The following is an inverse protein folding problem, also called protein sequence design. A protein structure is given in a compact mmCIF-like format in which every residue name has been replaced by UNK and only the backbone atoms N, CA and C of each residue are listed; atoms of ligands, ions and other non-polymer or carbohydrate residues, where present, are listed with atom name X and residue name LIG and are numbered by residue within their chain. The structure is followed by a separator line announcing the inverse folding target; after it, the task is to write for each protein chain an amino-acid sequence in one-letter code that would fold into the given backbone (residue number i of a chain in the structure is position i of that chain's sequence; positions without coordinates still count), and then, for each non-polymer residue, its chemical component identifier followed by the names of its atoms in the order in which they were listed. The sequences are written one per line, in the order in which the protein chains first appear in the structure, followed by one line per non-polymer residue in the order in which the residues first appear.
data_IF_863774970720
#
_entry.id   IF_863774970720
#
_cell.length_a   1.000
_cell.length_b   1.000
_cell.length_c   1.000
_cell.angle_alpha   90.00
_cell.angle_beta   90.00
_cell.angle_gamma   90.00
#
_symmetry.space_group_name_H-M   'P 1'
#
loop_
_entity.id
_entity.type
_entity.pdbx_description
1 polymer ?
#
# COMPACT_ATOMS: atom_id res chain seq x y z
N UNK A 1 14.25 16.96 -7.66
CA UNK A 1 12.33 16.48 -8.11
C UNK A 1 11.80 16.84 -9.69
N UNK A 2 12.07 15.51 -10.31
CA UNK A 2 11.07 15.85 -11.47
C UNK A 2 9.73 16.55 -11.32
N UNK A 3 9.34 17.82 -12.30
CA UNK A 3 8.37 18.58 -12.17
C UNK A 3 7.03 17.49 -11.97
N UNK A 4 6.99 16.70 -13.31
CA UNK A 4 5.83 15.50 -13.29
C UNK A 4 5.67 14.67 -12.25
N UNK A 5 6.59 14.44 -11.05
CA UNK A 5 6.70 13.65 -10.03
C UNK A 5 5.78 14.57 -8.85
N UNK A 6 5.74 15.71 -9.08
CA UNK A 6 4.97 16.24 -7.90
C UNK A 6 3.43 16.74 -8.59
N UNK A 7 3.27 15.91 -9.93
CA UNK A 7 1.81 15.61 -10.28
C UNK A 7 1.24 14.14 -10.45
N UNK A 8 2.02 13.88 -9.73
CA UNK A 8 1.39 12.41 -9.96
C UNK A 8 0.38 12.37 -8.17
N UNK A 9 -0.61 11.50 -8.29
CA UNK A 9 -1.95 11.13 -7.76
C UNK A 9 -1.22 10.65 -6.51
N UNK A 10 -1.47 10.97 -5.42
CA UNK A 10 -0.72 10.57 -3.76
C UNK A 10 -1.89 9.16 -3.82
N UNK A 11 -2.66 9.14 -4.26
CA UNK A 11 -3.73 7.50 -3.94
C UNK A 11 -4.75 7.41 -5.29
N UNK A 12 -4.37 6.30 -5.52
CA UNK A 12 -4.98 5.96 -6.50
C UNK A 12 -6.06 5.15 -6.44
N UNK A 13 -7.50 4.79 -6.72
CA UNK A 13 -8.47 3.97 -6.83
C UNK A 13 -8.67 3.08 -7.64
N UNK A 14 -8.56 1.91 -7.87
CA UNK A 14 -9.09 1.35 -9.00
C UNK A 14 -10.19 0.09 -8.86
N UNK A 15 -10.73 -0.72 -9.82
CA UNK A 15 -11.36 -2.09 -9.69
C UNK A 15 -10.61 -2.87 -10.62
N UNK A 16 -10.70 -4.30 -10.10
CA UNK A 16 -10.33 -5.31 -11.01
C UNK A 16 -11.26 -6.56 -10.27
N UNK A 17 -12.05 -6.85 -11.70
CA UNK A 17 -12.67 -8.10 -11.55
C UNK A 17 -13.50 -7.64 -10.23
N UNK A 18 -14.56 -6.90 -10.28
CA UNK A 18 -15.33 -6.41 -9.03
C UNK A 18 -15.05 -6.04 -7.82
N UNK A 19 -13.73 -6.05 -7.29
CA UNK A 19 -12.95 -5.83 -5.96
C UNK A 19 -12.30 -4.27 -6.36
N UNK A 20 -12.58 -3.35 -5.46
CA UNK A 20 -12.36 -2.46 -5.43
C UNK A 20 -10.74 -2.33 -4.62
N UNK A 21 -9.99 -1.36 -5.57
CA UNK A 21 -8.79 -1.41 -4.68
C UNK A 21 -7.92 0.07 -4.50
N UNK A 22 -7.13 0.70 -3.45
CA UNK A 22 -7.18 1.77 -3.55
C UNK A 22 -5.33 1.50 -2.72
N UNK A 23 -4.41 2.15 -3.28
CA UNK A 23 -2.98 2.22 -3.75
C UNK A 23 -2.54 3.59 -3.14
N UNK A 24 -1.50 3.51 -2.45
CA UNK A 24 -0.62 4.89 -2.15
C UNK A 24 0.15 4.32 -1.84
N UNK A 25 1.52 4.90 -1.45
CA UNK A 25 2.92 4.58 -0.86
C UNK A 25 2.96 4.34 0.60
N UNK A 26 2.54 5.12 1.55
CA UNK A 26 2.75 4.51 2.61
C UNK A 26 1.05 4.19 3.52
N UNK A 27 0.07 5.04 3.33
CA UNK A 27 -1.58 4.67 3.54
C UNK A 27 -2.33 4.90 2.63
N UNK A 28 -3.50 4.45 2.72
CA UNK A 28 -4.75 4.76 2.18
C UNK A 28 -5.84 5.63 3.16
N UNK A 29 -6.82 6.52 2.34
CA UNK A 29 -7.98 6.94 2.94
C UNK A 29 -9.29 6.70 2.56
N UNK A 30 -10.12 6.86 2.89
CA UNK A 30 -11.93 6.70 2.21
C UNK A 30 -11.75 7.77 0.93
N UNK A 31 -12.27 7.85 0.21
CA UNK A 31 -12.38 8.39 -1.42
C UNK A 31 -13.16 9.79 -0.90
N UNK A 32 -13.89 9.82 0.53
CA UNK A 32 -14.29 10.76 1.09
C UNK A 32 -13.42 11.63 1.99
N UNK A 33 -12.52 11.17 2.44
CA UNK A 33 -11.49 11.87 3.04
C UNK A 33 -10.96 12.56 2.38
N UNK A 34 -10.31 13.74 2.95
CA UNK A 34 -9.46 14.60 2.68
C UNK A 34 -8.15 14.61 3.96
N UNK A 35 -7.08 14.27 3.55
CA UNK A 35 -5.82 13.16 4.19
C UNK A 35 -4.68 14.56 3.93
N UNK A 36 -3.89 14.57 4.88
CA UNK A 36 -2.55 15.21 4.28
C UNK A 36 -1.39 14.78 3.21
N UNK A 37 -0.83 15.70 2.76
CA UNK A 37 0.52 14.18 1.98
C UNK A 37 1.39 13.80 2.91
N UNK A 38 1.20 13.98 3.93
CA UNK A 38 2.25 13.33 5.22
C UNK A 38 1.58 12.04 5.82
N UNK A 39 0.01 12.15 5.53
CA UNK A 39 -0.46 10.99 5.68
C UNK A 39 -0.47 9.53 4.51
N UNK A 40 -0.15 10.02 3.36
CA UNK A 40 -0.64 9.12 1.95
C UNK A 40 1.43 8.85 1.99
N UNK A 41 2.50 9.88 1.86
CA UNK A 41 3.75 9.58 1.61
C UNK A 41 4.47 9.13 2.96
N UNK A 42 4.13 9.44 4.29
CA UNK A 42 4.80 8.94 5.47
C UNK A 42 4.47 8.08 5.90
N UNK A 43 3.07 7.82 6.47
CA UNK A 43 1.95 6.93 7.09
C UNK A 43 1.96 7.99 8.58
N UNK A 44 1.92 9.26 8.65
CA UNK A 44 1.73 10.44 9.45
C UNK A 44 0.25 9.88 9.71
N UNK A 45 -0.58 9.26 10.71
CA UNK A 45 -1.60 9.19 11.17
C UNK A 45 -1.39 7.57 12.10
N UNK A 46 -2.87 7.33 12.33
CA UNK A 46 -3.07 5.93 13.59
C UNK A 46 -2.62 4.50 12.57
N UNK A 47 -1.39 4.34 12.26
CA UNK A 47 -0.74 3.53 11.80
C UNK A 47 -1.48 2.19 12.07
N UNK A 48 -1.11 1.88 12.76
CA UNK A 48 -1.40 0.57 13.59
C UNK A 48 -3.41 0.18 13.60
N UNK A 49 -4.28 1.87 13.42
CA UNK A 49 -5.36 1.30 13.29
C UNK A 49 -5.56 1.18 11.99
N UNK A 50 -5.06 1.51 10.77
CA UNK A 50 -4.94 1.36 9.56
C UNK A 50 -4.89 -0.12 8.81
N UNK A 51 -3.26 -0.81 9.81
CA UNK A 51 -3.01 -1.90 9.31
C UNK A 51 -3.98 -2.75 9.96
N UNK A 52 -4.62 -2.71 11.36
CA UNK A 52 -5.67 -3.72 12.11
C UNK A 52 -7.55 -3.72 11.09
N UNK A 53 -7.41 -2.45 10.64
CA UNK A 53 -9.09 -2.52 9.95
C UNK A 53 -8.99 -2.30 8.45
N UNK A 54 -7.74 -1.74 8.45
CA UNK A 54 -8.35 -0.72 6.52
C UNK A 54 -9.33 -0.05 6.35
N UNK A 55 -9.28 0.10 5.05
CA UNK A 55 -10.45 1.00 4.75
C UNK A 55 -11.72 0.09 4.06
N UNK A 56 -13.08 0.53 4.56
CA UNK A 56 -14.04 -0.53 4.02
C UNK A 56 -13.96 -0.58 3.15
N UNK A 57 -15.02 -1.79 2.49
CA UNK A 57 -15.12 -1.73 0.64
C UNK A 57 -13.96 -1.84 0.25
N UNK A 58 -12.78 -1.79 0.54
CA UNK A 58 -11.61 -1.88 -0.07
C UNK A 58 -10.41 -2.61 0.04
N UNK A 59 -9.66 -3.17 -0.46
CA UNK A 59 -8.58 -3.60 -0.51
C UNK A 59 -7.25 -2.45 -0.56
N UNK A 60 -6.63 -2.07 0.52
CA UNK A 60 -5.41 -1.38 0.24
C UNK A 60 -3.96 -1.90 0.17
N UNK A 61 -3.45 -1.50 -0.64
CA UNK A 61 -2.17 -1.72 -0.88
C UNK A 61 -1.16 -1.06 -1.02
N UNK A 62 0.50 -0.78 -0.28
CA UNK A 62 1.03 0.33 0.68
C UNK A 62 2.19 -0.36 0.50
N UNK A 63 2.97 0.44 0.25
CA UNK A 63 5.04 0.28 0.55
C UNK A 63 5.08 0.84 2.23
N UNK A 64 6.74 1.27 1.40
CA UNK A 64 6.94 2.48 2.67
C UNK A 64 7.36 1.56 4.00
N UNK A 65 6.34 0.75 4.59
CA UNK A 65 6.73 0.11 6.30
C UNK A 65 7.36 -1.11 5.40
N UNK A 66 8.39 -1.65 6.31
CA UNK A 66 8.89 -2.76 5.17
C UNK A 66 8.64 -3.75 6.50
N UNK A 67 7.54 -5.06 6.32
CA UNK A 67 7.05 -6.31 7.19
C UNK A 67 8.33 -6.80 7.47
N UNK A 68 8.37 -7.61 8.73
CA UNK A 68 9.22 -8.80 9.16
C UNK A 68 9.44 -10.07 7.79
N UNK A 69 10.62 -10.10 7.88
CA UNK A 69 10.92 -11.26 6.75
C UNK A 69 10.69 -10.66 5.33
N UNK A 70 10.41 -10.03 5.26
CA UNK A 70 10.89 -8.80 3.58
C UNK A 70 9.85 -9.98 2.75
N UNK A 71 8.48 -10.18 2.58
CA UNK A 71 7.54 -10.67 2.59
C UNK A 71 6.99 -10.03 2.10
N UNK A 72 5.82 -9.95 1.18
CA UNK A 72 4.66 -9.44 1.30
C UNK A 72 3.53 -10.05 2.06
N UNK A 73 2.95 -8.69 3.39
CA UNK A 73 2.43 -8.85 4.61
C UNK A 73 0.69 -8.25 3.86
N UNK A 74 -0.47 -9.34 4.77
CA UNK A 74 -1.59 -8.93 4.77
C UNK A 74 -2.14 -8.97 6.32
N UNK A 75 -2.59 -8.07 6.15
CA UNK A 75 -3.56 -7.80 7.57
C UNK A 75 -4.55 -9.13 8.17
N UNK A 76 -5.01 -9.35 9.36
CA UNK A 76 -5.81 -10.43 9.49
C UNK A 76 -7.56 -10.34 8.70
N UNK A 77 -7.51 -9.69 8.45
CA UNK A 77 -8.85 -9.40 7.43
C UNK A 77 -8.45 -9.41 5.83
N UNK A 78 -7.30 -9.84 5.58
CA UNK A 78 -7.17 -9.65 4.24
C UNK A 78 -7.31 -8.47 3.49
N UNK A 79 -7.57 -7.02 3.85
CA UNK A 79 -7.78 -6.10 3.45
C UNK A 79 -6.87 -4.57 2.91
N UNK A 80 -5.54 -4.81 4.05
CA UNK A 80 -4.24 -4.24 3.98
C UNK A 80 -3.09 -5.30 3.55
N UNK A 81 -2.54 -4.74 2.43
CA UNK A 81 -1.10 -5.10 1.68
C UNK A 81 -0.11 -4.78 1.96
N UNK A 82 0.91 -5.64 2.19
CA UNK A 82 1.74 -4.18 2.55
C UNK A 82 3.12 -5.14 1.77
N UNK A 83 3.46 -4.11 0.00
CA UNK A 83 4.36 -4.28 -0.73
C UNK A 83 6.01 -4.42 -0.49
N UNK A 84 6.65 -4.09 1.04
CA UNK A 84 7.52 -3.05 0.80
C UNK A 84 8.26 -4.46 1.35
N UNK A 85 9.27 -5.34 0.57
CA UNK A 85 10.19 -6.13 1.17
C UNK A 85 11.29 -6.12 1.34
N UNK A 86 11.98 -4.55 1.63
CA UNK A 86 13.09 -4.28 2.04
C UNK A 86 13.82 -3.88 0.89
N UNK A 87 13.33 -3.92 -0.68
CA UNK A 87 14.62 -3.78 -1.38
C UNK A 87 14.95 -2.75 -1.37
N UNK A 88 16.66 -2.37 -1.37
CA UNK A 88 17.63 -1.56 -0.98
C UNK A 88 18.14 -1.72 -0.10
N UNK A 89 17.64 -2.77 1.28
CA UNK A 89 18.07 -2.97 2.18
C UNK A 89 19.19 -4.18 1.68
N UNK A 90 20.03 -4.58 2.95
CA UNK A 90 21.13 -5.55 2.40
C UNK A 90 20.22 -6.98 2.09
N UNK A 91 19.44 -7.14 2.94
CA UNK A 91 18.91 -8.46 3.07
C UNK A 91 17.62 -8.59 2.40
N UNK A 92 17.24 -7.51 1.93
CA UNK A 92 15.65 -6.89 1.49
C UNK A 92 15.77 -7.60 -0.15
N UNK A 93 14.60 -7.60 -0.50
CA UNK A 93 14.18 -8.04 -2.00
C UNK A 93 13.33 -6.86 -2.29
N UNK A 94 13.34 -7.05 -3.86
CA UNK A 94 11.42 -6.64 -4.82
C UNK A 94 10.57 -7.66 -4.72
N UNK A 95 9.98 -6.92 -4.25
CA UNK A 95 8.54 -8.20 -3.92
C UNK A 95 7.18 -7.55 -5.37
N UNK A 96 6.91 -8.18 -5.87
CA UNK A 96 5.62 -7.83 -6.89
C UNK A 96 3.86 -8.83 -6.74
N UNK A 97 3.67 -8.27 -6.59
CA UNK A 97 1.97 -8.49 -6.34
C UNK A 97 1.15 -8.68 -7.82
N UNK A 98 0.72 -9.62 -8.23
CA UNK A 98 0.04 -9.84 -9.73
C UNK A 98 -1.97 -9.68 -8.58
N UNK A 99 -2.62 -8.85 -8.62
CA UNK A 99 -3.64 -8.15 -8.40
C UNK A 99 -4.89 -9.08 -8.93
N UNK A 100 -4.51 -9.49 -10.35
CA UNK A 100 -5.65 -10.48 -10.75
C UNK A 100 -5.85 -11.85 -10.46
N UNK A 101 -4.66 -12.38 -9.99
CA UNK A 101 -4.29 -13.87 -9.79
C UNK A 101 -4.08 -14.20 -8.20
N UNK A 102 -3.37 -13.02 -7.60
CA UNK A 102 -2.85 -13.05 -6.35
C UNK A 102 -1.45 -13.50 -6.42
N UNK A 103 -0.85 -13.91 -7.55
CA UNK A 103 0.47 -14.46 -7.62
C UNK A 103 1.65 -13.06 -6.92
N UNK A 104 2.50 -13.64 -6.43
CA UNK A 104 3.74 -12.93 -5.58
C UNK A 104 5.04 -13.73 -6.05
N UNK A 105 5.57 -12.45 -6.83
CA UNK A 105 6.82 -12.81 -7.64
C UNK A 105 7.83 -11.97 -6.50
N UNK A 106 8.99 -12.57 -6.38
CA UNK A 106 10.43 -11.98 -5.37
C UNK A 106 11.53 -12.02 -6.39
N UNK A 107 12.00 -10.76 -6.29
CA UNK A 107 13.45 -10.39 -7.45
C UNK A 107 14.80 -10.24 -6.17
#
# INVERSE_FOLDING_TARGET
MAKWMLELPLQIALEVDGTKYLLAHAMTSSTYEVCSDEYYLRGDGDFQSFLNHGIEEYISICGHSNPEGNVIWRNYKGNVIICDCGCGFQSGRLGCLCIETGEEIYV
#
